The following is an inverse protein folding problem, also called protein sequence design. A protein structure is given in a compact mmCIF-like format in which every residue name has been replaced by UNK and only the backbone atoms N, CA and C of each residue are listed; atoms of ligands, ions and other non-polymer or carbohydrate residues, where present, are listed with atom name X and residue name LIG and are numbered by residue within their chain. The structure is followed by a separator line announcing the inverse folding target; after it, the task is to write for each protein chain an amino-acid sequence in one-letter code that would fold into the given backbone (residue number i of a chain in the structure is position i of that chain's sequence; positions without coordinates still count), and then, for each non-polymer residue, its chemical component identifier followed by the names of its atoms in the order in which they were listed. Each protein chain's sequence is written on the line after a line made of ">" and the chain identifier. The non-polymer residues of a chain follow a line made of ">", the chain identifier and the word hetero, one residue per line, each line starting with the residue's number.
data_IF_936399353503
#
_entry.id   IF_936399353503
#
_cell.length_a   1.000
_cell.length_b   1.000
_cell.length_c   1.000
_cell.angle_alpha   90.00
_cell.angle_beta   90.00
_cell.angle_gamma   90.00
#
_symmetry.space_group_name_H-M   'P 1'
#
loop_
_entity.id
_entity.type
_entity.pdbx_description
1 polymer ?
#
# COMPACT_ATOMS: atom_id res chain seq x y z
N UNK A 1 -23.12 63.78 19.68
CA UNK A 1 -23.35 63.69 18.46
C UNK A 1 -23.66 63.00 17.64
N UNK A 2 -24.37 63.57 16.49
CA UNK A 2 -24.53 62.40 15.04
C UNK A 2 -25.40 61.35 15.17
N UNK A 3 -26.78 61.75 14.44
CA UNK A 3 -27.63 61.15 14.38
C UNK A 3 -28.09 59.65 12.94
N UNK A 4 -28.58 59.09 13.14
CA UNK A 4 -28.58 57.81 12.36
C UNK A 4 -28.84 58.55 10.57
N UNK A 5 -28.05 57.62 10.07
CA UNK A 5 -28.52 56.96 8.34
C UNK A 5 -29.18 55.08 8.39
N UNK A 6 -30.30 55.12 8.09
CA UNK A 6 -31.03 53.78 7.32
C UNK A 6 -29.97 53.45 6.46
N UNK A 7 -29.94 51.94 6.17
CA UNK A 7 -29.09 51.49 5.10
C UNK A 7 -30.66 51.08 3.92
N UNK A 8 -30.38 50.85 3.01
CA UNK A 8 -31.96 51.02 2.33
C UNK A 8 -31.81 49.33 1.89
N UNK A 9 -33.57 48.92 1.34
CA UNK A 9 -33.82 47.04 1.82
C UNK A 9 -33.35 46.32 0.66
N UNK A 10 -32.76 45.34 1.06
CA UNK A 10 -32.69 43.96 -0.16
C UNK A 10 -33.86 43.44 -1.09
N UNK A 11 -33.59 43.05 -2.36
CA UNK A 11 -34.57 42.73 -2.67
C UNK A 11 -34.51 40.78 -2.64
N UNK A 12 -35.61 40.06 -2.40
CA UNK A 12 -35.60 38.81 -2.51
C UNK A 12 -36.83 38.36 -3.49
N UNK A 13 -37.11 37.17 -3.93
CA UNK A 13 -36.56 36.41 -4.76
C UNK A 13 -37.35 35.76 -5.31
N UNK A 14 -37.31 35.07 -6.71
CA UNK A 14 -37.93 34.13 -7.10
C UNK A 14 -38.39 34.41 -8.51
N UNK A 15 -38.11 34.19 -10.14
CA UNK A 15 -38.78 33.53 -11.34
C UNK A 15 -37.92 33.26 -12.24
N UNK A 16 -36.62 32.62 -12.47
CA UNK A 16 -36.47 32.19 -13.55
C UNK A 16 -35.67 30.34 -13.11
N UNK A 17 -36.56 30.03 -13.09
CA UNK A 17 -36.60 28.26 -13.72
C UNK A 17 -38.13 28.13 -14.22
N UNK A 18 -37.75 27.36 -15.41
CA UNK A 18 -39.12 26.75 -15.87
C UNK A 18 -38.74 27.57 -17.44
N UNK A 19 -37.86 28.34 -18.31
CA UNK A 19 -37.90 28.07 -19.84
C UNK A 19 -36.73 28.01 -20.66
N UNK A 20 -36.12 26.77 -20.20
CA UNK A 20 -35.35 26.05 -21.23
C UNK A 20 -35.65 24.99 -21.65
N UNK A 21 -36.20 23.99 -21.62
CA UNK A 21 -36.61 23.00 -21.48
C UNK A 21 -37.90 22.97 -22.95
N UNK A 22 -37.74 23.53 -23.69
CA UNK A 22 -39.23 22.74 -24.35
C UNK A 22 -38.33 23.72 -26.28
N UNK A 23 -36.88 23.42 -26.44
CA UNK A 23 -36.56 24.17 -27.95
C UNK A 23 -35.55 23.00 -28.34
N UNK A 24 -35.76 22.66 -29.42
CA UNK A 24 -34.89 21.33 -30.45
C UNK A 24 -34.66 20.08 -30.42
N UNK A 25 -35.88 19.33 -29.71
CA UNK A 25 -36.27 17.84 -30.63
C UNK A 25 -36.05 18.55 -31.94
N UNK A 26 -35.16 18.52 -32.69
CA UNK A 26 -35.41 18.00 -34.13
C UNK A 26 -34.20 18.46 -35.28
N UNK A 27 -33.04 17.67 -34.83
CA UNK A 27 -31.94 16.98 -35.36
C UNK A 27 -31.78 15.59 -35.66
N UNK A 28 -32.43 14.78 -36.60
CA UNK A 28 -32.42 13.47 -36.98
C UNK A 28 -32.56 13.60 -38.52
N UNK A 29 -31.20 13.18 -39.23
CA UNK A 29 -31.01 13.09 -39.94
C UNK A 29 -30.28 13.73 -41.10
N UNK A 30 -28.82 13.62 -40.71
CA UNK A 30 -27.93 13.90 -42.16
C UNK A 30 -26.46 13.27 -41.96
N UNK A 31 -26.33 11.89 -42.86
CA UNK A 31 -25.16 11.51 -42.60
C UNK A 31 -24.16 12.09 -44.12
N UNK A 32 -23.01 12.85 -43.80
CA UNK A 32 -22.01 12.17 -45.48
C UNK A 32 -21.20 11.67 -45.29
N UNK A 33 -20.84 10.80 -46.00
CA UNK A 33 -19.90 10.53 -46.79
C UNK A 33 -18.41 9.96 -46.08
N UNK A 34 -17.91 8.76 -46.42
CA UNK A 34 -16.33 9.14 -46.04
C UNK A 34 -15.46 9.59 -46.49
N UNK A 35 -14.43 10.45 -46.29
CA UNK A 35 -13.32 10.52 -46.36
C UNK A 35 -12.22 10.16 -46.28
N UNK A 36 -11.63 8.94 -46.53
CA UNK A 36 -10.52 7.99 -45.58
C UNK A 36 -9.86 9.21 -45.37
N UNK A 37 -8.64 9.34 -44.71
CA UNK A 37 -7.72 9.90 -44.07
C UNK A 37 -7.07 8.50 -43.56
N UNK A 38 -5.61 8.45 -43.42
CA UNK A 38 -4.78 7.32 -42.97
C UNK A 38 -5.25 6.74 -41.78
N UNK A 39 -5.53 6.08 -40.89
CA UNK A 39 -6.27 6.08 -39.67
C UNK A 39 -4.82 5.70 -38.38
N UNK A 40 -4.71 6.87 -37.81
CA UNK A 40 -4.11 6.92 -36.73
C UNK A 40 -3.69 5.87 -36.34
N UNK A 41 -2.94 5.28 -35.52
CA UNK A 41 -3.29 4.05 -34.35
C UNK A 41 -3.66 4.32 -33.78
N UNK A 42 -5.11 3.94 -33.38
CA UNK A 42 -5.53 4.48 -32.19
C UNK A 42 -4.88 4.23 -30.78
N UNK A 43 -4.52 5.21 -29.81
CA UNK A 43 -3.63 5.15 -28.52
C UNK A 43 -4.69 4.46 -28.30
N UNK A 44 -3.85 3.39 -27.03
CA UNK A 44 -4.86 2.46 -26.76
C UNK A 44 -5.64 3.43 -25.46
N UNK A 45 -6.84 3.27 -25.53
CA UNK A 45 -7.93 3.64 -24.62
C UNK A 45 -7.52 3.20 -23.32
N UNK A 46 -6.92 4.27 -22.46
CA UNK A 46 -6.48 4.72 -21.05
C UNK A 46 -7.28 3.39 -20.41
N UNK A 47 -7.02 2.46 -20.52
CA UNK A 47 -7.85 0.98 -19.38
C UNK A 47 -7.02 1.70 -18.21
N UNK A 48 -7.35 1.85 -17.07
CA UNK A 48 -6.56 2.71 -15.75
C UNK A 48 -5.91 1.20 -15.41
N UNK A 49 -4.22 1.87 -14.97
CA UNK A 49 -3.49 0.40 -14.62
C UNK A 49 -4.17 -0.88 -13.48
N UNK A 50 -4.01 -1.75 -13.60
CA UNK A 50 -4.76 -3.32 -13.05
C UNK A 50 -4.36 -3.60 -11.75
N UNK A 51 -5.64 -3.64 -11.52
CA UNK A 51 -5.78 -3.77 -9.75
C UNK A 51 -4.37 -4.80 -9.35
N UNK A 52 -4.41 -5.71 -10.26
CA UNK A 52 -3.34 -6.76 -9.68
C UNK A 52 -2.07 -6.20 -9.62
N UNK A 53 -1.34 -5.20 -10.99
CA UNK A 53 -0.19 -4.65 -10.85
C UNK A 53 -0.29 -3.23 -9.83
N UNK A 54 -1.13 -2.63 -9.16
CA UNK A 54 -1.10 -1.95 -8.45
C UNK A 54 -0.83 -2.64 -6.69
N UNK A 55 -1.25 -3.91 -6.66
CA UNK A 55 -1.53 -4.57 -5.66
C UNK A 55 0.12 -4.83 -5.62
N UNK A 56 0.73 -5.88 -6.27
CA UNK A 56 2.19 -6.08 -6.35
C UNK A 56 2.80 -4.70 -6.36
N UNK A 57 2.61 -3.79 -6.94
CA UNK A 57 3.84 -2.57 -5.99
C UNK A 57 3.26 -1.96 -5.23
N UNK A 58 2.34 -2.17 -4.35
CA UNK A 58 1.90 -1.78 -2.88
C UNK A 58 2.37 -3.05 -1.89
N UNK A 59 2.60 -4.19 -2.26
CA UNK A 59 3.29 -5.13 -1.36
C UNK A 59 4.93 -5.06 -1.82
N UNK A 60 5.42 -4.74 -2.72
CA UNK A 60 6.88 -4.40 -3.32
C UNK A 60 7.59 -3.38 -2.41
N UNK A 61 6.04 -2.49 -2.06
CA UNK A 61 6.86 -1.14 -1.40
C UNK A 61 6.72 -1.69 0.17
N UNK A 62 5.40 -2.18 0.66
CA UNK A 62 5.41 -2.69 1.91
C UNK A 62 6.60 -3.96 2.63
N UNK A 63 7.23 -4.61 1.72
CA UNK A 63 8.35 -5.72 2.07
C UNK A 63 9.98 -4.47 2.24
N UNK A 64 10.07 -3.98 1.00
CA UNK A 64 10.98 -3.11 1.40
C UNK A 64 10.82 -1.59 2.44
N UNK A 65 9.82 -1.59 2.60
CA UNK A 65 10.06 -0.85 3.74
C UNK A 65 10.39 -1.68 5.18
N UNK A 66 9.25 -2.87 5.24
CA UNK A 66 9.76 -3.77 6.62
C UNK A 66 11.42 -4.75 6.64
N UNK A 67 11.43 -4.38 5.13
CA UNK A 67 13.44 -4.46 5.38
C UNK A 67 13.95 -3.50 5.73
N UNK A 68 13.39 -2.78 5.39
CA UNK A 68 14.50 -1.25 5.66
C UNK A 68 14.48 -0.87 6.91
N UNK A 69 13.19 -0.89 7.68
CA UNK A 69 12.94 0.21 8.68
C UNK A 69 12.00 -0.84 9.69
N UNK A 70 11.58 -2.12 9.50
CA UNK A 70 10.42 -2.55 10.56
C UNK A 70 11.27 -3.45 11.49
N UNK A 71 10.57 -3.66 12.66
CA UNK A 71 10.60 -4.37 13.49
C UNK A 71 10.07 -5.51 13.92
N UNK A 72 10.04 -6.12 14.80
CA UNK A 72 9.13 -7.37 15.25
C UNK A 72 7.60 -6.99 15.89
N UNK A 73 7.73 -5.63 16.78
CA UNK A 73 6.80 -5.30 17.60
C UNK A 73 5.80 -4.03 16.37
N UNK A 74 7.04 -3.71 15.50
CA UNK A 74 6.29 -2.76 14.50
C UNK A 74 5.81 -3.37 13.41
N UNK A 75 5.70 -4.64 13.14
CA UNK A 75 5.31 -5.39 11.44
C UNK A 75 4.75 -5.28 10.76
N UNK A 76 4.42 -4.71 9.85
CA UNK A 76 2.83 -4.40 8.87
C UNK A 76 2.64 -4.51 8.13
N UNK A 77 1.52 -4.77 7.64
CA UNK A 77 1.00 -5.53 6.61
C UNK A 77 0.09 -5.15 5.76
N UNK A 78 -0.21 -4.89 4.14
CA UNK A 78 -0.82 -4.44 3.33
C UNK A 78 -2.25 -4.56 3.66
N UNK A 79 -3.13 -3.54 4.11
CA UNK A 79 -4.69 -3.22 4.35
C UNK A 79 -4.94 -3.15 3.16
N UNK A 80 -4.88 -1.81 2.01
CA UNK A 80 -5.56 -1.72 1.23
C UNK A 80 -5.42 -0.69 0.28
N UNK A 81 -5.24 -1.20 -0.96
CA UNK A 81 -4.47 0.08 -1.86
C UNK A 81 -5.98 0.89 -2.60
N UNK A 82 -5.46 2.09 -2.14
CA UNK A 82 -5.97 3.78 -2.11
C UNK A 82 -6.42 4.27 -3.70
N UNK A 83 -5.40 4.29 -3.90
CA UNK A 83 -5.26 5.23 -5.51
C UNK A 83 -3.98 4.55 -6.15
N UNK A 84 -3.95 4.71 -7.63
CA UNK A 84 -2.66 4.41 -7.94
C UNK A 84 -2.51 4.36 -9.48
N UNK A 85 -1.27 5.61 -9.66
CA UNK A 85 -1.55 4.88 -11.95
C UNK A 85 0.04 4.39 -12.02
N UNK A 86 -0.02 3.78 -13.02
CA UNK A 86 1.35 3.19 -13.50
C UNK A 86 1.34 3.55 -15.24
N UNK A 87 2.56 3.42 -15.52
CA UNK A 87 3.33 4.27 -16.70
C UNK A 87 4.03 3.11 -17.34
N UNK A 88 3.76 2.63 -18.28
CA UNK A 88 4.36 1.53 -19.27
C UNK A 88 5.34 1.91 -19.98
N UNK A 89 6.93 1.75 -20.00
CA UNK A 89 7.77 1.65 -21.13
C UNK A 89 8.01 0.68 -21.77
N UNK A 90 7.92 0.14 -23.08
CA UNK A 90 8.37 -1.01 -23.40
C UNK A 90 10.16 -1.20 -23.18
N UNK A 91 11.09 -0.15 -22.90
CA UNK A 91 12.54 -0.17 -22.83
C UNK A 91 12.79 -0.21 -21.60
N UNK A 92 12.36 0.92 -20.67
CA UNK A 92 12.69 0.86 -19.32
C UNK A 92 12.14 0.12 -18.21
N UNK A 93 10.68 -0.35 -18.54
CA UNK A 93 10.05 -1.17 -17.78
C UNK A 93 8.83 -0.35 -17.33
N UNK A 94 8.16 -0.67 -15.80
CA UNK A 94 6.87 0.11 -15.59
C UNK A 94 7.10 0.89 -14.38
N UNK A 95 6.56 1.68 -14.36
CA UNK A 95 6.50 3.28 -12.68
C UNK A 95 5.29 2.92 -12.95
N UNK A 96 5.17 2.90 -11.20
CA UNK A 96 3.92 2.78 -10.45
C UNK A 96 3.97 3.77 -9.30
N UNK A 97 3.12 5.11 -9.36
CA UNK A 97 2.80 5.66 -8.11
C UNK A 97 1.64 5.39 -7.59
N UNK A 98 1.51 5.15 -6.60
CA UNK A 98 0.51 4.58 -5.60
C UNK A 98 0.35 4.90 -4.14
N UNK A 99 -0.72 5.10 -3.47
CA UNK A 99 -1.04 5.21 -2.16
C UNK A 99 -1.68 3.70 -1.56
N UNK A 100 -1.45 3.92 -0.36
CA UNK A 100 -1.82 2.15 0.13
C UNK A 100 -2.01 2.39 2.01
N UNK A 101 -2.84 1.75 2.58
CA UNK A 101 -3.06 1.68 4.06
C UNK A 101 -1.85 0.17 4.06
N UNK A 102 -1.66 0.60 5.44
CA UNK A 102 -0.69 -0.61 6.47
C UNK A 102 -1.45 -0.98 7.51
N UNK A 103 -1.50 -1.99 8.09
CA UNK A 103 -2.00 -1.85 9.63
C UNK A 103 -0.86 -2.68 10.06
N UNK A 104 -1.05 -2.83 11.40
CA UNK A 104 -0.11 -4.17 12.15
C UNK A 104 -0.45 -5.56 11.91
N UNK A 105 0.55 -6.22 11.60
CA UNK A 105 0.72 -7.72 11.52
C UNK A 105 -0.40 -8.14 12.97
N UNK A 106 -0.16 -8.11 14.43
CA UNK A 106 -0.84 -8.78 15.37
C UNK A 106 -1.87 -7.17 15.54
N UNK A 107 -2.85 -7.32 15.26
CA UNK A 107 -4.00 -6.65 15.81
C UNK A 107 -4.12 -6.81 17.20
N UNK A 108 -4.33 -8.22 17.36
CA UNK A 108 -4.68 -8.43 19.05
C UNK A 108 -3.88 -7.69 20.32
N UNK A 109 -3.41 -6.80 20.37
CA UNK A 109 -2.01 -5.86 21.13
C UNK A 109 -2.22 -4.49 20.98
N UNK A 110 -3.57 -4.20 20.44
CA UNK A 110 -3.73 -3.10 19.96
C UNK A 110 -4.93 -2.17 20.90
N UNK A 111 -4.37 -1.33 22.06
CA UNK A 111 -4.83 -0.95 23.37
C UNK A 111 -5.60 0.75 22.06
N UNK A 112 -6.66 1.31 23.02
CA UNK A 112 -7.89 1.86 22.61
C UNK A 112 -6.71 3.09 22.66
N UNK A 113 -6.71 3.53 21.14
CA UNK A 113 -6.33 4.68 20.94
C UNK A 113 -5.14 4.94 20.10
N UNK A 114 -4.65 3.97 19.47
CA UNK A 114 -3.67 3.29 18.25
C UNK A 114 -4.23 3.83 17.03
N UNK A 115 -3.39 4.53 16.27
CA UNK A 115 -4.43 4.28 14.78
C UNK A 115 -3.90 2.80 14.23
N UNK A 116 -5.06 2.51 13.31
CA UNK A 116 -4.83 0.81 13.01
C UNK A 116 -4.42 1.06 11.74
N UNK A 117 -4.53 2.10 11.28
CA UNK A 117 -4.32 2.09 9.38
C UNK A 117 -3.50 3.51 9.23
N UNK A 118 -2.11 3.02 8.59
CA UNK A 118 -1.01 3.86 8.33
C UNK A 118 -0.95 3.88 6.98
N UNK A 119 -1.09 5.17 6.74
CA UNK A 119 -1.06 5.35 5.36
C UNK A 119 0.32 5.79 4.58
N UNK A 120 0.76 5.19 3.82
CA UNK A 120 1.67 5.02 2.86
C UNK A 120 1.67 5.65 1.48
N UNK A 121 2.74 6.80 0.87
CA UNK A 121 2.91 7.13 -0.61
C UNK A 121 3.89 6.51 -0.70
N UNK A 122 4.04 5.70 -1.84
CA UNK A 122 4.91 5.17 -2.88
C UNK A 122 5.28 5.16 -4.05
N UNK A 123 6.41 5.17 -5.09
CA UNK A 123 6.59 4.89 -6.16
C UNK A 123 7.60 3.87 -6.47
N UNK A 124 7.00 3.10 -7.27
CA UNK A 124 7.83 1.51 -7.90
C UNK A 124 8.27 1.57 -8.88
N UNK A 125 9.32 1.22 -8.83
CA UNK A 125 9.98 1.47 -10.82
C UNK A 125 10.10 -0.54 -10.81
N UNK A 126 9.21 -1.08 -11.48
CA UNK A 126 9.62 -2.65 -12.12
C UNK A 126 10.67 -2.37 -13.39
N UNK A 127 11.71 -2.30 -13.55
CA UNK A 127 12.73 -2.59 -14.53
C UNK A 127 12.26 -4.05 -15.00
N UNK A 128 12.85 -3.90 -16.72
CA UNK A 128 12.71 -5.56 -17.49
C UNK A 128 14.02 -5.72 -17.31
N UNK A 129 15.44 -5.69 -17.20
CA UNK A 129 16.38 -6.14 -16.93
C UNK A 129 17.56 -6.05 -15.30
N UNK A 130 16.23 -6.11 -14.51
CA UNK A 130 16.97 -6.26 -13.27
C UNK A 130 15.92 -6.51 -12.46
N UNK A 131 16.49 -7.42 -11.55
CA UNK A 131 15.62 -8.83 -10.67
C UNK A 131 14.49 -7.65 -9.58
N UNK A 132 15.21 -6.71 -8.59
CA UNK A 132 14.50 -6.16 -7.89
C UNK A 132 13.74 -4.52 -8.38
N UNK A 133 12.53 -4.56 -8.01
CA UNK A 133 12.19 -2.92 -8.01
C UNK A 133 13.19 -2.23 -7.22
N UNK A 134 12.98 -0.30 -7.81
CA UNK A 134 13.45 0.73 -7.38
C UNK A 134 12.01 1.26 -6.41
N UNK A 135 12.52 1.22 -5.24
CA UNK A 135 11.39 2.18 -4.53
C UNK A 135 11.93 2.95 -3.70
N UNK A 136 10.77 4.09 -4.08
CA UNK A 136 10.81 4.98 -2.48
C UNK A 136 9.17 5.13 -2.05
N UNK A 137 9.67 5.03 -1.00
CA UNK A 137 8.14 4.47 0.29
C UNK A 137 8.35 6.00 1.24
N UNK A 138 7.03 6.58 1.47
CA UNK A 138 6.46 7.15 2.89
C UNK A 138 5.94 6.78 3.54
N UNK A 139 5.84 6.50 4.89
CA UNK A 139 4.48 6.06 5.46
C UNK A 139 4.06 6.59 6.95
N UNK A 140 3.23 7.06 7.44
CA UNK A 140 2.59 7.60 8.33
C UNK A 140 3.44 6.30 9.57
N UNK A 141 3.34 7.35 10.68
CA UNK A 141 3.96 5.92 12.02
C UNK A 141 3.05 5.39 12.54
N UNK A 142 2.92 3.83 12.89
CA UNK A 142 1.85 2.95 13.32
C UNK A 142 2.07 2.98 15.14
N UNK A 143 3.55 2.89 15.21
CA UNK A 143 3.79 2.82 16.58
C UNK A 143 4.80 3.98 17.04
N UNK A 144 4.83 4.18 18.41
CA UNK A 144 5.67 5.28 18.80
C UNK A 144 6.79 4.57 18.80
N UNK A 145 8.13 5.76 18.73
CA UNK A 145 9.69 4.76 18.58
C UNK A 145 9.92 4.41 20.06
N UNK A 146 9.86 4.99 21.22
CA UNK A 146 9.89 4.62 22.24
C UNK A 146 9.39 3.35 22.57
N UNK A 147 8.08 3.29 22.74
CA UNK A 147 7.17 1.83 22.74
C UNK A 147 7.85 1.00 21.79
N UNK A 148 7.94 1.26 20.53
CA UNK A 148 8.88 0.35 19.59
C UNK A 148 9.98 -0.38 20.43
N UNK A 149 11.09 0.65 20.58
CA UNK A 149 12.31 0.55 21.34
C UNK A 149 11.94 -0.72 22.58
N UNK A 150 11.37 0.07 23.26
CA UNK A 150 10.94 -0.67 24.44
C UNK A 150 10.66 -2.31 24.52
N UNK A 151 9.63 -2.82 23.47
CA UNK A 151 8.72 -3.87 22.76
C UNK A 151 10.18 -5.06 22.66
N UNK A 152 10.78 -4.52 21.50
CA UNK A 152 12.31 -4.94 20.82
C UNK A 152 12.85 -5.38 21.57
N UNK A 153 13.50 -4.35 22.76
CA UNK A 153 14.66 -4.56 23.78
C UNK A 153 14.11 -5.79 25.09
N UNK A 154 12.85 -5.76 24.72
CA UNK A 154 12.27 -6.89 25.70
C UNK A 154 12.55 -8.16 24.77
N UNK A 155 11.88 -8.16 23.80
CA UNK A 155 12.08 -9.34 22.67
C UNK A 155 14.02 -10.01 22.95
N UNK A 156 14.67 -8.83 22.73
CA UNK A 156 15.96 -9.24 22.88
C UNK A 156 16.57 -9.62 24.20
N UNK A 157 16.43 -9.26 25.17
CA UNK A 157 16.61 -9.96 26.79
C UNK A 157 15.65 -11.31 26.69
N UNK A 158 15.16 -11.50 26.38
CA UNK A 158 14.08 -12.90 26.22
C UNK A 158 14.75 -13.90 25.65
N UNK A 159 15.00 -13.16 24.36
CA UNK A 159 15.80 -14.64 23.40
C UNK A 159 17.45 -14.36 23.87
N UNK A 160 18.18 -13.78 24.36
CA UNK A 160 19.11 -13.35 25.35
C UNK A 160 19.54 -14.45 26.63
N UNK A 161 18.25 -14.98 27.20
CA UNK A 161 17.73 -15.51 28.57
C UNK A 161 17.88 -17.14 28.28
N UNK A 162 17.46 -17.04 27.00
CA UNK A 162 17.16 -19.09 26.80
C UNK A 162 18.21 -19.40 26.89
N UNK A 163 18.30 -20.78 27.80
CA UNK A 163 19.39 -21.39 28.41
C UNK A 163 19.76 -22.37 27.42
N UNK A 164 18.46 -23.20 26.22
CA UNK A 164 18.82 -23.47 25.04
C UNK A 164 18.42 -22.96 23.66
N UNK A 165 19.53 -23.04 22.93
CA UNK A 165 19.29 -22.11 21.56
C UNK A 165 18.06 -23.00 21.10
N UNK A 166 17.12 -21.82 20.33
CA UNK A 166 15.92 -22.07 19.43
C UNK A 166 16.08 -23.03 18.49
N UNK A 167 15.69 -24.51 18.46
CA UNK A 167 15.66 -25.25 17.48
C UNK A 167 14.10 -25.75 17.09
N UNK A 168 13.54 -25.23 16.37
CA UNK A 168 12.43 -25.06 16.10
C UNK A 168 11.82 -26.01 14.53
N UNK A 169 11.33 -26.69 14.40
CA UNK A 169 10.51 -26.85 13.19
C UNK A 169 9.21 -26.36 12.86
N UNK A 170 8.94 -25.96 11.53
CA UNK A 170 7.77 -26.10 10.99
C UNK A 170 6.63 -25.01 11.64
N UNK A 171 6.86 -23.41 11.18
CA UNK A 171 6.16 -22.65 12.04
C UNK A 171 5.60 -21.82 10.83
N UNK A 172 4.07 -21.41 10.29
CA UNK A 172 3.02 -21.98 11.30
C UNK A 172 3.39 -23.90 11.15
N UNK A 173 2.61 -24.70 12.13
CA UNK A 173 2.51 -26.05 12.06
C UNK A 173 1.33 -26.57 10.89
N UNK A 174 1.45 -28.05 10.19
CA UNK A 174 -0.07 -28.14 9.24
C UNK A 174 -0.88 -27.86 8.88
N UNK A 175 -1.22 -27.33 10.13
CA UNK A 175 -2.96 -27.22 10.65
C UNK A 175 -3.09 -25.49 10.23
N UNK A 176 -1.90 -24.52 10.33
CA UNK A 176 -1.84 -23.31 10.33
C UNK A 176 -1.61 -22.52 11.50
N UNK A 177 -1.42 -23.06 13.08
CA UNK A 177 -1.26 -22.72 14.17
C UNK A 177 0.48 -22.37 14.58
N UNK A 178 0.79 -21.34 15.41
CA UNK A 178 1.69 -20.85 15.64
C UNK A 178 1.52 -20.39 17.06
N UNK A 179 2.19 -21.30 17.83
CA UNK A 179 2.06 -21.31 19.07
C UNK A 179 2.93 -19.77 19.31
N UNK A 180 1.91 -19.08 21.00
CA UNK A 180 2.15 -17.83 21.13
C UNK A 180 3.80 -17.34 21.49
N UNK A 181 4.45 -18.35 21.84
CA UNK A 181 6.00 -18.11 22.03
C UNK A 181 7.02 -17.95 21.25
N UNK A 182 6.17 -19.20 20.05
CA UNK A 182 6.85 -18.72 18.21
C UNK A 182 6.85 -17.38 17.68
N UNK A 183 5.53 -16.73 18.13
CA UNK A 183 5.14 -16.03 17.50
C UNK A 183 6.23 -14.32 17.05
N UNK A 184 7.26 -14.03 18.23
CA UNK A 184 8.05 -12.94 17.92
C UNK A 184 9.36 -13.61 16.98
N UNK A 185 9.50 -14.86 16.61
CA UNK A 185 10.25 -15.76 15.75
C UNK A 185 9.18 -15.42 14.33
N UNK A 186 8.38 -15.80 14.32
CA UNK A 186 7.50 -15.31 13.14
C UNK A 186 7.70 -14.32 12.26
N UNK A 187 7.45 -13.50 13.27
CA UNK A 187 7.66 -11.64 13.15
C UNK A 187 8.97 -11.73 12.69
N UNK A 188 9.77 -12.08 13.17
CA UNK A 188 11.20 -11.90 13.06
C UNK A 188 11.54 -12.49 11.32
N UNK A 189 11.00 -14.05 11.23
CA UNK A 189 11.39 -14.04 10.01
C UNK A 189 10.17 -13.91 8.67
N UNK A 190 9.77 -13.12 9.18
CA UNK A 190 8.52 -12.49 7.84
C UNK A 190 9.55 -10.89 7.97
N UNK A 191 9.95 -10.68 8.70
CA UNK A 191 10.34 -9.02 8.80
C UNK A 191 11.85 -9.36 7.70
N UNK A 192 12.65 -10.58 8.04
CA UNK A 192 14.22 -11.22 7.22
C UNK A 192 13.58 -11.34 5.75
N UNK A 193 12.58 -12.07 5.95
CA UNK A 193 11.55 -12.65 4.59
C UNK A 193 11.42 -11.24 3.48
N UNK A 194 10.80 -10.41 4.11
CA UNK A 194 10.68 -9.21 3.46
C UNK A 194 11.67 -9.05 2.54
N UNK A 195 12.96 -8.93 2.62
CA UNK A 195 13.85 -8.37 1.67
C UNK A 195 13.78 -9.25 0.50
N UNK A 196 13.62 -10.84 1.16
CA UNK A 196 13.78 -11.50 -0.59
C UNK A 196 12.31 -11.56 -1.03
N UNK A 197 11.34 -11.00 -0.53
CA UNK A 197 9.86 -10.93 -1.26
C UNK A 197 10.21 -9.55 -1.63
N UNK A 198 10.54 -8.90 -1.52
CA UNK A 198 10.95 -7.31 -2.33
C UNK A 198 11.86 -7.84 -3.44
N UNK A 199 12.68 -8.38 -2.92
CA UNK A 199 13.74 -8.54 -4.42
C UNK A 199 12.81 -9.72 -5.93
N UNK A 200 12.44 -10.44 -5.00
CA UNK A 200 12.07 -11.11 -6.59
C UNK A 200 10.64 -10.96 -6.83
N UNK A 201 10.31 -9.73 -6.22
CA UNK A 201 8.81 -9.32 -7.03
C UNK A 201 9.30 -8.59 -8.20
N UNK A 202 8.46 -8.62 -9.66
CA UNK A 202 8.03 -7.89 -10.32
C UNK A 202 6.59 -7.37 -10.53
N UNK A 203 6.49 -7.53 -11.85
CA UNK A 203 5.21 -6.59 -12.45
C UNK A 203 4.02 -7.46 -12.12
N UNK A 204 4.79 -8.89 -12.31
CA UNK A 204 4.07 -10.73 -12.98
C UNK A 204 3.85 -11.24 -11.45
N UNK A 205 5.28 -11.44 -10.85
CA UNK A 205 4.97 -12.54 -9.64
C UNK A 205 5.09 -11.72 -8.21
N UNK A 206 4.75 -12.11 -7.41
CA UNK A 206 5.20 -11.56 -5.94
C UNK A 206 4.86 -13.47 -5.12
N UNK A 207 5.65 -12.98 -3.92
CA UNK A 207 5.73 -13.99 -2.94
C UNK A 207 5.26 -13.58 -1.65
N UNK A 208 4.91 -14.94 -0.60
CA UNK A 208 4.68 -14.61 0.69
C UNK A 208 5.68 -15.70 1.64
N UNK A 209 5.54 -15.30 2.62
CA UNK A 209 6.32 -16.36 3.63
C UNK A 209 5.27 -17.27 3.87
N UNK A 210 5.39 -18.53 3.85
CA UNK A 210 3.72 -19.77 3.62
C UNK A 210 4.39 -20.12 5.31
N UNK A 211 5.96 -20.80 5.65
CA UNK A 211 6.37 -21.51 6.68
C UNK A 211 7.82 -21.37 6.71
N UNK A 212 8.17 -21.35 8.18
CA UNK A 212 9.84 -21.76 8.14
C UNK A 212 9.55 -23.25 8.52
N UNK A 213 10.57 -23.89 7.72
CA UNK A 213 10.95 -25.36 8.08
C UNK A 213 11.93 -24.94 9.15
N UNK A 214 12.65 -24.48 9.34
CA UNK A 214 13.66 -24.95 10.62
C UNK A 214 13.99 -23.26 10.82
N UNK A 215 14.06 -23.39 12.10
CA UNK A 215 14.72 -22.10 12.48
C UNK A 215 16.06 -22.43 13.56
N UNK A 216 17.00 -22.33 13.70
CA UNK A 216 18.42 -22.09 14.43
C UNK A 216 18.74 -21.39 14.79
N UNK A 217 18.94 -20.81 16.35
CA UNK A 217 19.46 -20.06 16.82
C UNK A 217 21.01 -20.19 17.00
N UNK A 218 22.09 -19.59 16.07
CA UNK A 218 23.15 -18.99 16.27
C UNK A 218 23.73 -18.32 17.14
N UNK A 219 24.92 -19.05 18.70
CA UNK A 219 25.31 -19.00 19.70
C UNK A 219 26.26 -17.75 19.11
N UNK A 220 26.18 -16.34 19.70
CA UNK A 220 27.20 -15.55 19.30
C UNK A 220 28.14 -15.15 20.67
N UNK A 221 29.37 -14.62 20.56
CA UNK A 221 29.50 -14.33 21.88
C UNK A 221 29.79 -13.11 21.55
#
# INVERSE_FOLDING_TARGET
>A
MQPHRQPPPAPQPGARLLALLLLLVLQAAAAPAASGGPEDPRQPLDAGPSRGLLQRAARAALHFLNFRSGSPSALRVLAAVQEGRARINPKEGCKVDLVFSTERYNSESLFEGEERLGKCSARVFFKNQKPRPAINVTCTRLLEKQKRQQEDYLLYKQMKQLKTPLDVVSIPDSHGHIDPSLRPIWDLAFLGSSYVMWEKTTQFLHYYLAQLTSVKQWVRK
#
